data_IF_908596710367
#
_entry.id   IF_908596710367
#
_cell.length_a   1.000
_cell.length_b   1.000
_cell.length_c   1.000
_cell.angle_alpha   90.00
_cell.angle_beta   90.00
_cell.angle_gamma   90.00
#
_symmetry.space_group_name_H-M   'P 1'
#
loop_
_entity.id
_entity.type
_entity.pdbx_description
1 polymer ?
#
# COMPACT_ATOMS: atom_id res chain seq x y z
N UNK A 1 13.59 -14.12 -13.65
CA UNK A 1 12.71 -14.31 -15.09
C UNK A 1 11.14 -14.30 -14.37
N UNK A 2 10.69 -13.12 -15.41
CA UNK A 2 8.93 -13.11 -14.62
C UNK A 2 8.55 -14.50 -15.13
N UNK A 3 7.57 -14.93 -14.31
CA UNK A 3 6.68 -16.10 -15.06
C UNK A 3 5.73 -15.65 -16.16
N UNK A 4 4.78 -16.41 -16.77
CA UNK A 4 4.18 -16.10 -18.40
C UNK A 4 2.97 -15.07 -16.98
N UNK A 5 2.51 -15.24 -16.04
CA UNK A 5 0.89 -14.77 -15.64
C UNK A 5 1.24 -13.42 -15.36
N UNK A 6 2.62 -13.70 -14.23
CA UNK A 6 2.77 -12.60 -13.71
C UNK A 6 2.96 -11.25 -14.84
N UNK A 7 3.83 -11.78 -16.17
CA UNK A 7 4.19 -10.47 -17.42
C UNK A 7 2.50 -10.27 -17.73
N UNK A 8 1.43 -11.06 -18.16
CA UNK A 8 0.53 -10.59 -18.49
C UNK A 8 -0.35 -9.99 -17.84
N UNK A 9 -0.29 -10.26 -16.61
CA UNK A 9 -1.23 -9.46 -15.44
C UNK A 9 -0.44 -7.66 -15.53
N UNK A 10 1.22 -7.34 -15.36
CA UNK A 10 1.93 -5.98 -15.86
C UNK A 10 1.56 -5.18 -17.00
N UNK A 11 1.56 -6.31 -18.00
CA UNK A 11 1.03 -5.69 -19.44
C UNK A 11 -0.01 -5.05 -19.24
N UNK A 12 -1.34 -6.11 -19.15
CA UNK A 12 -2.44 -5.85 -18.66
C UNK A 12 -3.14 -4.71 -18.03
N UNK A 13 -2.38 -4.30 -16.99
CA UNK A 13 -2.12 -2.87 -15.76
C UNK A 13 -2.02 -2.05 -16.56
N UNK A 14 -0.73 -2.05 -17.15
CA UNK A 14 -0.12 -0.99 -18.33
C UNK A 14 -0.87 -1.10 -19.32
N UNK A 15 -1.66 -1.49 -20.15
CA UNK A 15 -2.59 -1.11 -20.80
C UNK A 15 -3.71 -0.41 -20.79
N UNK A 16 -4.16 -0.69 -19.22
CA UNK A 16 -5.34 0.40 -18.81
C UNK A 16 -5.03 1.48 -17.93
N UNK A 17 -3.69 1.46 -17.94
CA UNK A 17 -2.56 3.22 -17.34
C UNK A 17 -2.98 2.49 -16.10
N UNK A 18 -3.17 2.03 -15.38
CA UNK A 18 -2.80 1.67 -13.90
C UNK A 18 -1.71 0.59 -13.38
N UNK A 19 -1.49 1.33 -11.96
CA UNK A 19 -0.20 -0.09 -11.55
C UNK A 19 -0.56 -0.86 -11.17
N UNK A 20 1.04 -2.31 -11.56
CA UNK A 20 0.18 -3.85 -11.96
C UNK A 20 0.39 -3.90 -10.11
N UNK A 21 -0.26 -5.08 -10.14
CA UNK A 21 -0.10 -5.72 -8.48
C UNK A 21 1.01 -6.50 -8.03
N UNK A 22 1.53 -6.87 -8.93
CA UNK A 22 2.67 -7.60 -9.13
C UNK A 22 3.67 -7.35 -10.10
N UNK A 23 5.06 -7.51 -9.66
CA UNK A 23 5.92 -7.38 -10.48
C UNK A 23 6.84 -6.07 -10.58
N UNK A 24 6.39 -5.33 -9.78
CA UNK A 24 7.12 -3.87 -9.36
C UNK A 24 8.35 -3.81 -9.33
N UNK A 25 9.25 -5.05 -8.85
CA UNK A 25 10.79 -5.13 -8.89
C UNK A 25 11.22 -4.77 -10.22
N UNK A 26 10.37 -5.57 -11.01
CA UNK A 26 11.18 -5.41 -12.97
C UNK A 26 10.96 -4.12 -13.18
N UNK A 27 10.08 -2.99 -12.69
CA UNK A 27 9.50 -1.96 -13.55
C UNK A 27 10.33 -0.71 -12.67
N UNK A 28 10.65 -0.74 -11.29
CA UNK A 28 11.38 0.00 -10.58
C UNK A 28 12.58 0.43 -10.97
N UNK A 29 12.97 2.21 -11.42
CA UNK A 29 13.53 2.93 -11.79
C UNK A 29 13.52 4.13 -10.38
N UNK A 30 15.09 4.61 -10.68
CA UNK A 30 15.36 5.71 -9.60
C UNK A 30 14.88 5.48 -8.19
N UNK A 31 14.97 3.89 -7.40
CA UNK A 31 15.07 3.72 -6.28
C UNK A 31 16.47 2.64 -5.48
N UNK A 32 17.16 2.91 -6.57
CA UNK A 32 18.34 1.90 -6.21
C UNK A 32 19.11 2.89 -4.82
N UNK A 33 18.85 3.85 -5.08
CA UNK A 33 19.61 4.56 -3.94
C UNK A 33 19.21 4.40 -2.02
N UNK A 34 17.56 3.83 -2.08
CA UNK A 34 16.79 3.99 -1.13
C UNK A 34 16.79 2.46 -0.62
N UNK A 35 16.87 1.58 -1.94
CA UNK A 35 16.74 0.13 -1.18
C UNK A 35 17.51 -0.31 -0.40
N UNK A 36 18.65 0.07 0.09
CA UNK A 36 19.62 -0.65 1.24
C UNK A 36 19.04 -0.37 2.51
N UNK A 37 18.54 1.43 2.60
CA UNK A 37 18.14 1.87 4.19
C UNK A 37 16.79 1.25 4.34
N UNK A 38 15.48 0.84 2.98
CA UNK A 38 14.51 0.56 3.48
C UNK A 38 14.28 -1.09 3.94
N UNK A 39 15.62 -2.13 3.21
CA UNK A 39 15.28 -3.03 3.50
C UNK A 39 16.25 -3.43 5.18
N UNK A 40 17.07 -2.48 5.39
CA UNK A 40 17.28 -2.31 6.85
C UNK A 40 16.07 -2.09 7.72
N UNK A 41 15.58 -1.03 7.57
CA UNK A 41 14.01 -0.48 8.41
C UNK A 41 13.39 -1.80 7.78
N UNK A 42 12.78 -2.41 7.15
CA UNK A 42 12.18 -4.14 6.88
C UNK A 42 12.40 -4.74 8.38
N UNK A 43 13.62 -4.91 7.61
CA UNK A 43 14.47 -5.81 8.65
C UNK A 43 14.11 -5.68 10.31
N UNK A 44 14.82 -4.39 10.96
CA UNK A 44 14.34 -3.52 11.88
C UNK A 44 13.07 -3.93 12.55
N UNK A 45 11.67 -4.00 11.63
CA UNK A 45 10.08 -4.04 11.65
C UNK A 45 10.32 -5.87 11.83
N UNK A 46 10.25 -6.22 11.19
CA UNK A 46 10.68 -7.91 11.15
C UNK A 46 10.57 -8.22 12.75
N UNK A 47 12.31 -7.41 13.48
CA UNK A 47 12.81 -8.23 15.08
C UNK A 47 11.84 -7.35 15.72
N UNK A 48 11.10 -6.45 15.48
CA UNK A 48 9.66 -6.19 16.17
C UNK A 48 9.71 -4.28 16.83
N UNK A 49 11.03 -3.89 15.69
CA UNK A 49 10.84 -2.51 15.71
C UNK A 49 9.94 -1.75 15.15
N UNK A 50 9.02 -0.54 16.07
CA UNK A 50 8.21 0.47 15.22
C UNK A 50 9.05 1.29 14.19
N UNK A 51 8.48 1.50 13.05
CA UNK A 51 9.41 2.56 12.08
C UNK A 51 8.46 3.55 11.27
N UNK A 52 8.98 4.77 10.97
CA UNK A 52 7.88 6.11 10.59
C UNK A 52 8.81 6.49 9.15
N UNK A 53 7.88 7.02 7.64
CA UNK A 53 8.68 6.94 7.04
C UNK A 53 7.51 7.84 5.56
N UNK A 54 8.04 9.21 5.47
CA UNK A 54 7.47 10.22 4.85
C UNK A 54 7.93 10.07 3.24
N UNK A 55 7.45 9.74 2.27
CA UNK A 55 7.42 9.62 1.13
C UNK A 55 6.93 10.74 0.53
N UNK A 56 7.35 11.97 -0.20
CA UNK A 56 7.51 13.15 -0.62
C UNK A 56 7.73 13.31 -2.10
N UNK A 57 6.58 13.75 -3.06
CA UNK A 57 7.08 13.94 -4.29
C UNK A 57 5.55 14.75 -5.10
N UNK A 58 6.24 15.15 -6.15
CA UNK A 58 4.98 15.67 -7.00
C UNK A 58 3.97 14.74 -7.37
N UNK A 59 3.10 15.33 -8.03
CA UNK A 59 2.30 14.29 -9.06
C UNK A 59 3.19 13.83 -10.26
N UNK A 60 2.47 12.67 -10.75
CA UNK A 60 3.59 11.32 -11.22
C UNK A 60 5.10 11.59 -10.80
N UNK A 61 5.40 11.22 -9.64
CA UNK A 61 6.60 11.02 -9.69
C UNK A 61 6.50 9.19 -8.74
N UNK A 62 5.46 8.76 -9.30
CA UNK A 62 5.76 7.18 -8.92
C UNK A 62 5.29 7.09 -7.54
N UNK A 63 4.81 8.00 -6.16
CA UNK A 63 4.37 8.10 -4.94
C UNK A 63 3.44 6.32 -4.58
N UNK A 64 2.60 6.58 -5.56
CA UNK A 64 1.73 5.26 -5.37
C UNK A 64 2.58 3.89 -5.86
N UNK A 65 3.41 3.92 -6.91
CA UNK A 65 4.01 2.80 -7.21
C UNK A 65 5.04 2.63 -6.29
N UNK A 66 5.72 3.88 -6.22
CA UNK A 66 6.79 3.20 -4.64
C UNK A 66 6.11 2.74 -3.43
N UNK A 67 4.82 2.85 -2.81
CA UNK A 67 3.93 2.45 -1.52
C UNK A 67 3.99 0.67 -2.27
N UNK A 68 3.57 0.54 -3.68
CA UNK A 68 3.10 -0.89 -3.90
C UNK A 68 4.32 -1.83 -3.97
N UNK A 69 5.91 -0.97 -4.59
CA UNK A 69 6.72 -1.76 -4.75
C UNK A 69 7.23 -2.24 -3.24
N UNK A 70 7.49 -1.30 -2.07
CA UNK A 70 7.80 -1.34 -1.28
C UNK A 70 6.92 -2.71 -0.21
N UNK A 71 5.84 -2.39 -0.65
CA UNK A 71 4.50 -3.89 0.28
C UNK A 71 4.52 -4.84 -0.90
N UNK A 72 5.39 -5.26 -1.89
CA UNK A 72 5.79 -5.99 -2.41
C UNK A 72 7.28 -7.07 -1.69
N UNK A 73 8.32 -5.93 -1.46
CA UNK A 73 9.50 -6.36 -0.98
C UNK A 73 9.10 -6.64 0.92
N UNK A 74 8.24 -6.29 1.25
CA UNK A 74 7.66 -6.05 2.73
C UNK A 74 6.77 -7.75 2.84
N UNK A 75 6.32 -8.16 1.63
CA UNK A 75 5.52 -9.63 2.07
C UNK A 75 6.54 -10.86 0.88
N UNK A 76 7.52 -10.46 0.49
CA UNK A 76 8.85 -10.96 0.75
C UNK A 76 9.63 -11.56 1.37
N UNK A 77 9.23 -10.35 2.19
CA UNK A 77 10.65 -11.11 4.11
C UNK A 77 9.40 -10.98 4.84
N UNK A 78 8.44 -11.61 4.57
CA UNK A 78 7.39 -12.27 5.28
C UNK A 78 6.37 -11.38 6.57
N UNK A 79 6.37 -9.78 6.16
CA UNK A 79 5.47 -8.80 6.71
C UNK A 79 4.12 -8.89 5.88
N UNK A 80 2.98 -9.07 6.72
CA UNK A 80 1.56 -8.64 5.96
C UNK A 80 2.05 -6.89 6.06
N UNK A 81 1.05 -6.19 4.65
CA UNK A 81 1.08 -5.38 3.74
C UNK A 81 -0.82 -4.41 4.20
N UNK A 82 -0.81 -3.64 4.48
CA UNK A 82 -2.08 -2.88 4.09
C UNK A 82 -1.50 -1.16 3.66
N UNK A 83 -2.43 -1.08 2.72
CA UNK A 83 -2.69 0.22 1.71
C UNK A 83 -4.12 0.96 1.98
N UNK A 84 -3.82 1.85 2.91
CA UNK A 84 -5.22 2.47 3.34
C UNK A 84 -4.97 4.60 2.19
N UNK A 85 -6.04 4.29 1.01
CA UNK A 85 -6.00 5.54 0.77
C UNK A 85 -7.04 6.48 1.52
N UNK A 86 -6.81 8.21 1.61
CA UNK A 86 -7.11 8.46 2.53
C UNK A 86 -7.95 9.63 1.69
N UNK A 87 -9.60 9.61 1.19
CA UNK A 87 -10.07 9.83 0.58
C UNK A 87 -10.91 11.22 1.19
N UNK A 88 -11.13 12.10 0.76
CA UNK A 88 -11.98 13.46 0.77
C UNK A 88 -13.39 13.30 2.51
N UNK A 89 -13.77 12.03 2.20
CA UNK A 89 -15.13 12.03 2.81
C UNK A 89 -15.12 10.57 3.49
N UNK A 90 -14.73 9.78 3.28
CA UNK A 90 -15.15 8.46 3.45
C UNK A 90 -14.24 7.60 4.75
N UNK A 91 -12.71 7.89 4.77
CA UNK A 91 -11.90 7.76 6.03
C UNK A 91 -11.08 8.69 6.68
N UNK A 92 -11.55 9.75 7.57
CA UNK A 92 -11.13 10.59 8.28
C UNK A 92 -10.30 10.43 8.42
N UNK A 93 -8.55 10.74 8.81
CA UNK A 93 -7.83 9.85 9.42
C UNK A 93 -7.48 10.29 11.08
N UNK A 94 -8.60 10.96 11.76
CA UNK A 94 -8.81 11.17 12.90
C UNK A 94 -10.04 10.25 13.41
N UNK A 95 -10.42 9.04 12.73
CA UNK A 95 -11.31 8.42 12.93
C UNK A 95 -10.38 6.91 12.62
N UNK A 96 -9.76 6.68 14.07
CA UNK A 96 -8.78 5.37 14.03
C UNK A 96 -9.84 3.99 13.56
N UNK A 97 -10.87 3.83 14.01
CA UNK A 97 -11.25 3.11 13.87
C UNK A 97 -11.94 2.97 12.25
N UNK A 98 -12.10 3.92 11.40
CA UNK A 98 -12.21 3.35 10.11
C UNK A 98 -11.11 3.28 9.78
N UNK A 99 -9.82 3.61 9.65
CA UNK A 99 -8.10 3.61 9.87
C UNK A 99 -8.22 2.09 9.71
N UNK A 100 -8.17 1.28 10.70
CA UNK A 100 -8.35 0.32 11.23
C UNK A 100 -8.78 -0.60 9.90
N UNK A 101 -10.21 -0.55 9.89
CA UNK A 101 -11.37 -1.19 9.14
C UNK A 101 -10.75 -1.07 8.00
N UNK A 102 -10.08 -0.15 7.06
CA UNK A 102 -9.74 -0.29 6.01
C UNK A 102 -8.45 -0.90 5.85
N UNK A 103 -8.08 -0.93 7.10
CA UNK A 103 -6.09 -1.36 7.37
C UNK A 103 -6.76 -3.60 6.77
N UNK A 104 -8.01 -3.78 7.90
CA UNK A 104 -8.24 -4.96 7.57
C UNK A 104 -8.98 -5.54 6.86
N UNK A 105 -9.83 -4.79 5.88
CA UNK A 105 -9.67 -4.92 4.51
C UNK A 105 -8.98 -4.86 3.29
N UNK A 106 -7.82 -4.26 3.69
CA UNK A 106 -7.21 -4.34 2.51
C UNK A 106 -5.58 -5.20 3.16
N UNK A 107 -5.68 -5.84 4.31
CA UNK A 107 -4.47 -6.02 4.63
C UNK A 107 -4.21 -7.85 3.74
N UNK A 108 -3.23 -8.10 3.66
CA UNK A 108 -2.48 -8.81 2.66
C UNK A 108 -1.13 -9.26 3.15
N UNK A 109 -1.08 -10.58 2.75
CA UNK A 109 0.44 -11.81 3.05
C UNK A 109 0.95 -11.88 2.00
N UNK A 110 1.65 -12.59 1.97
CA UNK A 110 2.22 -13.81 1.09
C UNK A 110 1.44 -14.48 0.13
N UNK A 111 1.17 -14.90 0.86
CA UNK A 111 0.33 -16.15 0.55
C UNK A 111 -1.44 -16.57 0.06
N UNK A 112 -1.39 -15.36 0.33
CA UNK A 112 -3.36 -15.43 0.35
C UNK A 112 -3.47 -14.35 -0.35
N UNK A 113 -2.75 -12.99 -0.89
CA UNK A 113 -3.15 -11.90 -1.22
C UNK A 113 -4.08 -11.20 -0.55
N UNK A 114 -4.86 -10.30 -0.86
CA UNK A 114 -5.52 -9.12 -0.54
C UNK A 114 -6.90 -10.08 0.34
N UNK A 115 -7.45 -9.26 1.64
CA UNK A 115 -8.19 -9.85 2.78
C UNK A 115 -8.05 -11.24 3.65
N UNK A 116 -6.26 -11.11 3.69
CA UNK A 116 -5.85 -12.38 4.39
C UNK A 116 -6.34 -12.53 6.07
N UNK A 117 -7.16 -11.27 6.37
CA UNK A 117 -7.62 -11.29 7.90
C UNK A 117 -7.84 -12.51 8.44
N UNK A 118 -9.06 -13.60 7.87
CA UNK A 118 -9.41 -14.29 8.70
C UNK A 118 -8.41 -15.55 8.38
N UNK A 119 -7.75 -15.68 7.23
CA UNK A 119 -6.31 -16.76 7.00
C UNK A 119 -5.36 -16.31 8.07
N UNK A 120 -5.10 -14.92 8.83
CA UNK A 120 -4.13 -14.43 9.60
C UNK A 120 -4.82 -15.31 11.03
N UNK A 121 -5.97 -14.74 11.58
CA UNK A 121 -6.70 -15.32 12.39
C UNK A 121 -6.33 -16.73 12.62
N UNK A 122 -6.95 -17.48 11.68
CA UNK A 122 -7.23 -18.76 12.09
C UNK A 122 -5.71 -19.53 11.72
N UNK A 123 -5.11 -19.11 11.02
CA UNK A 123 -3.13 -19.94 11.30
C UNK A 123 -2.78 -19.14 13.07
N UNK A 124 -3.17 -18.36 12.86
CA UNK A 124 -2.90 -17.94 14.66
C UNK A 124 -3.35 -18.71 15.69
N UNK A 125 -5.02 -19.01 15.31
CA UNK A 125 -5.31 -20.37 15.86
C UNK A 125 -4.46 -21.66 15.88
N UNK A 126 -4.52 -21.99 14.66
CA UNK A 126 -3.28 -23.07 14.76
C UNK A 126 -2.15 -23.06 15.14
N UNK A 127 -1.64 -22.09 15.18
CA UNK A 127 0.13 -22.07 15.99
C UNK A 127 -0.54 -22.04 17.55
N UNK A 128 -1.52 -21.30 18.00
CA UNK A 128 -1.74 -21.68 19.58
C UNK A 128 -2.18 -23.03 19.65
N UNK A 129 -2.71 -23.78 18.97
CA UNK A 129 -2.91 -24.96 19.28
C UNK A 129 -1.97 -26.10 19.43
N UNK A 130 -1.13 -25.47 18.15
CA UNK A 130 -0.04 -26.29 18.09
C UNK A 130 0.83 -26.10 19.35
N UNK A 131 1.18 -24.88 20.15
CA UNK A 131 2.03 -24.74 21.10
C UNK A 131 1.27 -25.57 22.37
N UNK A 132 0.00 -25.78 22.06
CA UNK A 132 -0.31 -26.54 23.43
C UNK A 132 -0.38 -27.57 23.10
N UNK A 133 -0.33 -28.19 22.13
CA UNK A 133 -0.35 -30.13 22.07
C UNK A 133 1.56 -29.87 22.01
N UNK A 134 2.14 -29.17 21.89
CA UNK A 134 3.78 -29.70 22.77
C UNK A 134 3.80 -29.64 23.99
N UNK A 135 2.94 -29.73 25.31
CA UNK A 135 2.54 -29.59 26.54
C UNK A 135 2.10 -31.61 26.69
N UNK A 136 3.35 -32.33 26.59
CA UNK A 136 3.25 -33.61 26.74
C UNK A 136 2.08 -33.87 27.72
N UNK A 137 1.98 -33.38 28.66
CA UNK A 137 0.91 -33.59 29.48
C UNK A 137 -0.36 -33.61 29.09
N UNK A 138 -1.04 -33.12 28.14
CA UNK A 138 -2.33 -32.97 27.34
C UNK A 138 -2.49 -34.32 26.13
N UNK A 139 -3.58 -35.09 26.43
CA UNK A 139 -4.11 -35.81 25.65
C UNK A 139 -4.69 -35.55 24.27
N UNK A 140 -4.24 -35.38 23.39
CA UNK A 140 -4.43 -35.00 21.69
C UNK A 140 -5.82 -34.61 20.99
N UNK A 141 -6.34 -36.02 21.60
CA UNK A 141 -7.98 -36.27 21.20
C UNK A 141 -8.74 -35.85 22.34
N UNK A 142 -8.17 -35.16 23.44
CA UNK A 142 -9.57 -34.63 24.11
C UNK A 142 -9.54 -32.91 23.70
N UNK A 143 -10.70 -32.98 22.85
CA UNK A 143 -10.99 -31.85 22.39
C UNK A 143 -11.34 -30.58 23.24
N UNK A 144 -11.72 -30.74 24.15
CA UNK A 144 -12.38 -30.03 25.27
C UNK A 144 -10.95 -29.57 25.93
N UNK A 145 -10.38 -30.19 26.26
CA UNK A 145 -9.41 -29.99 27.30
C UNK A 145 -8.19 -29.02 26.22
N UNK A 146 -8.51 -29.29 25.06
CA UNK A 146 -7.27 -28.36 23.54
C UNK A 146 -7.80 -27.59 23.77
N UNK A 147 -9.41 -27.07 23.22
CA UNK A 147 -9.69 -25.56 23.57
C UNK A 147 -9.55 -25.05 24.51
N UNK A 148 -9.73 -25.35 25.64
CA UNK A 148 -9.46 -24.80 27.04
C UNK A 148 -8.08 -24.33 27.23
N UNK A 149 -7.17 -24.99 27.15
CA UNK A 149 -5.76 -24.99 26.47
C UNK A 149 -5.17 -23.50 25.65
N UNK A 150 -6.04 -23.82 24.96
CA UNK A 150 -5.80 -22.80 23.73
C UNK A 150 -6.45 -21.51 24.04
N UNK A 151 -7.93 -21.48 24.64
CA UNK A 151 -8.18 -20.04 25.48
C UNK A 151 -7.26 -19.66 26.43
N UNK A 152 -6.75 -20.42 26.98
CA UNK A 152 -5.92 -19.96 28.36
C UNK A 152 -4.26 -19.58 27.49
N UNK A 153 -3.81 -20.22 26.36
CA UNK A 153 -3.40 -19.19 25.87
C UNK A 153 -2.76 -18.32 25.21
N UNK A 154 -4.12 -18.40 24.10
CA UNK A 154 -4.92 -17.33 23.14
C UNK A 154 -4.84 -15.64 24.61
N UNK A 155 -5.45 -16.26 25.56
CA UNK A 155 -5.93 -14.45 26.72
C UNK A 155 -4.13 -14.38 27.35
N UNK A 156 -2.82 -15.26 27.34
CA UNK A 156 -1.66 -15.12 27.58
C UNK A 156 -0.82 -14.25 27.10
N UNK A 157 -1.08 -14.42 25.76
CA UNK A 157 -0.49 -13.96 24.93
C UNK A 157 -1.07 -12.57 24.23
N UNK A 158 -2.44 -12.21 24.33
CA UNK A 158 -2.82 -11.07 24.60
C UNK A 158 -3.21 -10.28 25.91
N UNK A 159 -2.75 -11.03 26.75
CA UNK A 159 -2.69 -10.01 28.07
C UNK A 159 -2.61 -8.45 28.02
N UNK A 160 -1.67 -7.94 27.61
CA UNK A 160 -1.56 -6.58 27.72
C UNK A 160 -2.94 -5.81 27.05
N UNK A 161 -3.36 -6.66 25.77
CA UNK A 161 -4.61 -6.15 24.87
C UNK A 161 -5.83 -6.55 25.79
N UNK A 162 -5.99 -7.83 26.53
CA UNK A 162 -7.08 -7.74 27.16
C UNK A 162 -7.36 -6.68 28.43
N UNK A 163 -5.86 -5.98 28.81
CA UNK A 163 -6.17 -5.08 30.01
C UNK A 163 -6.86 -4.03 29.72
N UNK A 164 -6.59 -3.46 28.40
CA UNK A 164 -7.20 -2.23 27.96
C UNK A 164 -8.28 -2.51 27.35
N UNK A 165 -8.49 -3.71 26.16
CA UNK A 165 -9.77 -4.03 25.39
C UNK A 165 -10.21 -5.04 25.34
N UNK A 166 -10.92 -5.67 27.09
CA UNK A 166 -11.32 -7.28 26.59
C UNK A 166 -12.02 -7.12 25.60
N UNK A 167 -12.86 -6.61 25.36
CA UNK A 167 -13.69 -6.90 23.93
C UNK A 167 -13.25 -7.87 22.83
N UNK A 168 -11.98 -7.40 22.91
CA UNK A 168 -11.34 -8.22 21.63
C UNK A 168 -10.80 -9.64 21.93
N UNK A 169 -10.29 -10.08 22.92
CA UNK A 169 -10.01 -10.95 23.20
C UNK A 169 -11.43 -12.00 23.69
N UNK A 170 -12.59 -11.21 24.12
CA UNK A 170 -13.71 -11.82 24.08
C UNK A 170 -14.30 -12.51 22.46
N UNK A 171 -14.68 -11.77 21.91
CA UNK A 171 -14.75 -11.69 20.89
C UNK A 171 -13.92 -13.15 19.91
N UNK A 172 -12.78 -12.99 20.08
CA UNK A 172 -11.88 -14.46 19.69
C UNK A 172 -11.73 -15.35 19.97
N UNK A 173 -12.68 -15.20 21.60
CA UNK A 173 -12.54 -16.69 21.99
C UNK A 173 -14.38 -16.92 21.82
N UNK A 174 -15.08 -16.27 21.60
CA UNK A 174 -16.40 -16.41 20.80
C UNK A 174 -16.26 -16.64 19.28
N UNK A 175 -15.76 -16.49 18.95
CA UNK A 175 -15.07 -16.86 17.28
C UNK A 175 -14.72 -18.50 17.51
N UNK A 176 -13.51 -19.07 18.37
CA UNK A 176 -13.31 -20.14 18.55
C UNK A 176 -14.31 -21.42 18.52
N UNK A 177 -15.16 -20.73 19.94
CA UNK A 177 -16.03 -21.90 20.04
C UNK A 177 -17.28 -21.98 18.55
N UNK A 178 -17.31 -20.75 18.11
CA UNK A 178 -18.40 -20.80 16.85
C UNK A 178 -18.13 -21.82 15.59
N UNK A 179 -16.71 -21.76 15.82
CA UNK A 179 -15.80 -22.50 14.29
C UNK A 179 -15.82 -23.80 14.96
N UNK A 180 -15.69 -24.39 16.29
CA UNK A 180 -15.72 -25.24 16.73
C UNK A 180 -17.51 -25.98 16.88
N UNK A 181 -18.18 -25.66 16.83
CA UNK A 181 -19.80 -25.52 16.86
C UNK A 181 -20.08 -25.64 15.12
N UNK A 182 -19.48 -25.24 14.31
CA UNK A 182 -19.76 -25.28 12.94
C UNK A 182 -20.83 -24.61 13.14
N UNK A 183 -20.68 -23.28 13.50
CA UNK A 183 -21.37 -22.21 12.70
C UNK A 183 -20.87 -21.05 12.39
N UNK A 184 -21.25 -21.25 11.47
CA UNK A 184 -20.08 -20.67 10.72
C UNK A 184 -20.67 -18.85 10.75
N UNK A 185 -22.18 -18.75 10.27
CA UNK A 185 -22.63 -17.69 10.47
C UNK A 185 -22.12 -16.48 11.49
N UNK A 186 -22.28 -17.16 12.61
CA UNK A 186 -21.53 -16.67 14.31
C UNK A 186 -20.56 -16.44 13.56
N UNK A 187 -19.68 -17.41 13.45
CA UNK A 187 -17.80 -16.89 13.14
C UNK A 187 -18.09 -15.25 11.85
N UNK A 188 -18.42 -15.64 11.04
CA UNK A 188 -18.83 -14.65 10.33
C UNK A 188 -18.81 -13.45 10.76
N UNK A 189 -20.20 -13.49 11.21
CA UNK A 189 -20.65 -12.33 11.89
C UNK A 189 -19.17 -11.39 13.38
N UNK A 190 -18.56 -12.52 14.20
CA UNK A 190 -17.76 -12.06 15.03
C UNK A 190 -16.27 -11.67 14.37
N UNK A 191 -15.51 -11.99 13.25
CA UNK A 191 -14.68 -11.50 12.39
C UNK A 191 -14.99 -9.98 12.10
N UNK A 192 -16.38 -10.10 11.38
CA UNK A 192 -17.05 -8.86 11.20
C UNK A 192 -17.07 -7.69 12.22
N UNK A 193 -17.39 -8.08 13.36
CA UNK A 193 -17.12 -6.95 14.68
C UNK A 193 -15.70 -6.56 14.56
N UNK A 194 -14.79 -7.50 15.24
CA UNK A 194 -13.23 -7.77 15.07
C UNK A 194 -12.73 -6.41 13.56
N UNK A 195 -12.68 -6.99 12.91
CA UNK A 195 -12.82 -5.85 11.80
C UNK A 195 -13.14 -4.97 11.59
N UNK A 196 -14.27 -4.29 12.69
CA UNK A 196 -14.51 -2.73 12.66
C UNK A 196 -16.21 -2.74 11.62
N UNK A 197 -16.65 -3.45 11.51
CA UNK A 197 -17.25 -3.09 10.56
C UNK A 197 -18.70 -2.36 11.25
N UNK A 198 -19.26 -1.34 10.83
CA UNK A 198 -20.45 -0.47 11.36
C UNK A 198 -21.99 -1.34 11.68
N UNK A 199 -22.26 -2.55 10.98
CA UNK A 199 -23.26 -3.21 10.81
C UNK A 199 -23.64 -4.83 11.45
N UNK A 200 -23.20 -4.74 12.32
CA UNK A 200 -23.16 -6.40 12.88
C UNK A 200 -24.15 -5.82 13.86
N UNK A 201 -24.87 -7.41 13.34
CA UNK A 201 -26.05 -7.91 14.11
C UNK A 201 -26.05 -7.87 15.48
N UNK A 202 -26.85 -7.48 16.16
CA UNK A 202 -26.63 -7.75 17.97
C UNK A 202 -26.55 -8.74 18.64
N UNK A 203 -27.25 -10.02 17.88
CA UNK A 203 -27.00 -11.14 18.38
C UNK A 203 -25.66 -11.75 18.41
N UNK A 204 -24.83 -11.16 17.56
CA UNK A 204 -23.36 -12.00 16.94
C UNK A 204 -22.85 -11.49 18.25
N UNK A 205 -23.13 -9.96 18.21
CA UNK A 205 -22.26 -8.91 19.23
C UNK A 205 -22.76 -9.48 20.84
N UNK A 206 -23.97 -9.70 21.12
CA UNK A 206 -24.38 -10.48 22.40
C UNK A 206 -24.06 -11.49 23.07
N UNK A 207 -23.69 -12.68 21.68
CA UNK A 207 -22.41 -13.86 21.97
C UNK A 207 -21.38 -13.79 22.81
N UNK A 208 -20.64 -12.87 22.05
CA UNK A 208 -19.31 -12.63 22.57
C UNK A 208 -19.36 -11.70 24.14
N UNK A 209 -20.35 -11.35 24.65
CA UNK A 209 -20.46 -10.36 25.59
C UNK A 209 -20.37 -8.95 25.68
N UNK A 210 -20.09 -8.80 24.88
CA UNK A 210 -19.57 -7.00 23.90
C UNK A 210 -20.64 -6.36 23.22
N UNK A 211 -20.63 -5.19 24.00
CA UNK A 211 -21.78 -3.75 23.51
C UNK A 211 -20.84 -2.72 22.56
N UNK A 212 -21.91 -2.45 21.75
CA UNK A 212 -21.45 -1.26 20.79
C UNK A 212 -20.53 -1.67 19.68
N UNK A 213 -20.00 -0.59 18.94
CA UNK A 213 -18.85 -1.01 18.07
C UNK A 213 -17.14 -0.55 18.22
N UNK A 214 -16.40 -0.77 17.41
CA UNK A 214 -15.34 -0.71 18.09
C UNK A 214 -14.85 1.03 17.74
N UNK A 215 -14.92 2.03 18.92
CA UNK A 215 -14.50 3.35 19.32
C UNK A 215 -12.77 3.24 18.70
N UNK A 216 -12.63 4.81 19.02
CA UNK A 216 -11.19 5.19 18.65
C UNK A 216 -9.91 4.55 19.67
N UNK A 217 -10.42 4.11 21.05
CA UNK A 217 -9.85 3.69 21.47
C UNK A 217 -9.95 1.96 21.37
N UNK A 218 -10.89 1.51 21.24
CA UNK A 218 -10.29 -0.16 20.96
C UNK A 218 -9.98 0.32 19.68
N UNK A 219 -9.65 0.90 19.04
CA UNK A 219 -9.47 0.68 17.48
C UNK A 219 -7.59 0.41 17.57
N UNK A 220 -7.07 1.64 18.53
CA UNK A 220 -5.67 1.56 18.87
C UNK A 220 -5.00 0.09 19.67
N UNK A 221 -5.73 -0.62 20.56
CA UNK A 221 -5.47 -1.50 20.75
C UNK A 221 -6.44 -2.75 19.88
N UNK A 222 -7.20 -2.68 19.39
CA UNK A 222 -6.94 -3.64 18.27
C UNK A 222 -5.73 -3.86 17.22
N UNK A 223 -5.29 -2.90 16.66
CA UNK A 223 -3.86 -2.55 16.56
C UNK A 223 -2.91 -3.19 16.86
N UNK A 224 -2.51 -2.97 18.33
CA UNK A 224 -1.82 -3.64 18.78
C UNK A 224 -1.88 -5.20 18.68
N UNK A 225 -3.17 -5.95 18.80
CA UNK A 225 -3.53 -6.89 19.20
C UNK A 225 -3.25 -7.89 17.75
N UNK A 226 -3.52 -7.19 16.81
CA UNK A 226 -3.63 -7.57 15.04
C UNK A 226 -1.71 -7.30 15.33
N UNK A 227 -0.45 -6.69 15.53
CA UNK A 227 0.81 -6.97 15.54
C UNK A 227 0.89 -8.08 16.59
N UNK A 228 0.12 -8.43 17.25
CA UNK A 228 0.93 -9.65 18.32
C UNK A 228 0.39 -10.69 17.37
N UNK A 229 -0.77 -10.86 17.22
CA UNK A 229 -1.42 -12.10 16.53
C UNK A 229 -0.30 -12.21 14.50
N UNK A 230 0.04 -11.39 14.31
CA UNK A 230 1.01 -11.06 13.12
C UNK A 230 2.22 -11.96 13.59
N UNK A 231 2.64 -11.49 14.37
CA UNK A 231 3.86 -12.21 15.08
C UNK A 231 4.07 -13.58 15.30
N UNK A 232 3.07 -14.40 16.00
CA UNK A 232 2.68 -15.44 16.68
C UNK A 232 2.64 -15.96 15.66
N UNK A 233 1.64 -15.86 14.51
CA UNK A 233 1.28 -16.38 13.24
C UNK A 233 2.35 -16.58 11.99
N UNK A 234 3.80 -16.27 12.65
CA UNK A 234 5.19 -16.11 11.89
C UNK A 234 5.40 -15.28 10.94
N UNK A 235 4.45 -14.04 10.84
CA UNK A 235 4.64 -13.06 10.09
C UNK A 235 5.33 -12.26 10.81
N UNK A 236 6.63 -11.34 10.70
CA UNK A 236 7.53 -10.22 11.03
C UNK A 236 7.06 -8.74 11.21
N UNK A 237 5.96 -8.47 11.10
CA UNK A 237 4.76 -7.17 11.36
C UNK A 237 4.12 -7.19 10.36
N UNK A 238 3.95 -5.30 10.18
CA UNK A 238 3.11 -5.11 9.12
C UNK A 238 3.69 -3.77 8.69
N UNK A 239 3.13 -3.52 7.22
CA UNK A 239 3.73 -2.35 6.46
C UNK A 239 2.15 -1.59 6.68
N UNK A 240 2.32 -0.34 6.81
CA UNK A 240 0.68 -0.17 6.41
C UNK A 240 0.74 1.48 5.78
N UNK A 241 0.92 1.39 4.41
CA UNK A 241 0.75 2.75 3.95
C UNK A 241 -0.63 3.16 3.58
N UNK A 242 -0.30 4.66 4.13
CA UNK A 242 -1.28 6.00 4.23
C UNK A 242 -0.93 6.40 2.91
N UNK A 243 -1.71 6.04 1.63
CA UNK A 243 -2.11 6.73 0.45
C UNK A 243 -2.75 8.03 0.34
N UNK A 244 -1.53 8.96 -0.35
CA UNK A 244 -2.20 10.35 -0.46
C UNK A 244 -2.89 11.49 0.57
N UNK A 245 -1.87 11.21 1.35
CA UNK A 245 -2.22 12.40 2.78
C UNK A 245 -2.50 13.61 2.71
N UNK A 246 -1.97 14.14 1.14
CA UNK A 246 -2.18 15.25 0.45
C UNK A 246 -3.72 15.92 0.62
N UNK A 247 -4.53 14.98 0.27
CA UNK A 247 -6.48 14.95 0.35
C UNK A 247 -6.75 15.72 1.54
N UNK A 248 -6.04 15.60 3.30
CA UNK A 248 -6.26 16.70 3.68
C UNK A 248 -6.24 17.73 3.81
N UNK A 249 -5.68 18.50 2.96
CA UNK A 249 -5.80 19.88 2.34
C UNK A 249 -6.94 20.49 2.18
N UNK A 250 -7.87 19.42 1.52
CA UNK A 250 -9.12 20.15 0.69
C UNK A 250 -10.41 19.75 1.65
N UNK A 251 -9.90 19.28 3.19
CA UNK A 251 -10.99 18.91 3.92
C UNK A 251 -11.14 20.50 4.48
N UNK A 252 -12.46 20.09 5.37
CA UNK A 252 -12.87 21.28 6.35
C UNK A 252 -11.60 21.91 7.76
N UNK A 253 -11.27 22.82 7.57
CA UNK A 253 -10.32 22.89 8.63
C UNK A 253 -10.44 21.95 9.73
N UNK A 254 -11.48 21.98 10.50
CA UNK A 254 -11.36 21.80 11.98
C UNK A 254 -11.11 19.91 11.71
N UNK A 255 -11.83 18.74 10.54
CA UNK A 255 -11.24 17.62 10.21
C UNK A 255 -9.45 17.70 9.41
N UNK A 256 -9.32 18.65 9.03
CA UNK A 256 -7.89 18.76 8.62
C UNK A 256 -6.91 18.78 9.89
N UNK A 257 -7.24 19.68 10.77
CA UNK A 257 -6.42 19.74 12.08
C UNK A 257 -6.29 18.59 12.90
N UNK A 258 -7.81 17.53 12.81
CA UNK A 258 -7.66 16.40 13.71
C UNK A 258 -7.45 15.31 13.05
N UNK A 259 -6.79 15.69 11.76
CA UNK A 259 -6.21 14.88 10.84
C UNK A 259 -4.92 15.09 10.97
N UNK A 260 -4.13 15.93 11.11
CA UNK A 260 -2.65 16.25 10.99
C UNK A 260 -2.33 16.19 12.69
N UNK A 261 -2.99 16.38 13.70
CA UNK A 261 -2.91 15.53 15.09
C UNK A 261 -2.98 14.17 15.25
N UNK A 262 -4.18 13.73 14.15
CA UNK A 262 -3.57 12.14 14.64
C UNK A 262 -2.18 11.61 13.93
N UNK A 263 -1.99 12.07 12.81
CA UNK A 263 -0.59 11.88 11.98
C UNK A 263 0.45 12.24 13.32
N UNK A 264 0.77 13.26 13.93
CA UNK A 264 1.67 13.59 14.67
C UNK A 264 1.41 12.07 16.14
N UNK A 265 0.27 11.97 16.68
CA UNK A 265 0.13 10.88 17.32
C UNK A 265 0.40 9.48 17.31
N UNK A 266 0.48 9.35 15.46
CA UNK A 266 0.83 8.02 14.97
C UNK A 266 2.11 7.66 15.04
N UNK A 267 3.13 8.92 14.77
CA UNK A 267 4.74 9.27 14.67
C UNK A 267 5.04 9.33 16.63
N UNK A 268 4.69 9.50 17.05
CA UNK A 268 4.70 9.68 18.75
C UNK A 268 4.73 7.86 19.23
N UNK A 269 3.68 7.62 19.12
CA UNK A 269 3.22 6.11 19.48
C UNK A 269 3.65 5.09 19.16
N UNK A 270 4.43 5.07 17.61
CA UNK A 270 5.62 4.50 17.26
C UNK A 270 6.86 4.63 17.73
N UNK A 271 7.12 5.92 17.86
CA UNK A 271 8.49 5.94 19.07
C UNK A 271 8.44 5.70 19.84
N UNK A 272 7.61 5.52 20.61
CA UNK A 272 7.30 4.97 21.95
C UNK A 272 7.74 3.72 22.45
N UNK A 273 7.07 3.11 21.00
CA UNK A 273 7.01 1.48 20.85
C UNK A 273 6.03 0.81 21.57
N UNK A 274 4.83 1.61 20.89
CA UNK A 274 3.30 1.20 21.70
C UNK A 274 2.83 0.41 20.02
N UNK A 275 3.64 0.02 19.13
CA UNK A 275 3.51 -0.55 17.73
C UNK A 275 4.64 -1.52 17.36
N UNK A 276 4.88 -2.28 18.26
CA UNK A 276 6.06 -3.22 17.84
C UNK A 276 6.23 -3.58 16.59
N UNK A 277 6.46 -4.01 15.73
CA UNK A 277 6.25 -4.98 14.24
C UNK A 277 5.25 -3.76 13.17
N UNK A 278 5.00 -2.80 13.91
CA UNK A 278 4.56 -1.55 12.76
C UNK A 278 5.42 -0.65 11.89
N UNK A 279 5.85 -0.74 10.63
CA UNK A 279 6.37 0.20 9.34
C UNK A 279 5.30 1.33 8.92
N UNK A 280 4.77 2.29 9.18
CA UNK A 280 3.81 3.25 9.01
C UNK A 280 4.92 3.67 7.66
N UNK A 281 3.97 3.90 6.33
CA UNK A 281 4.56 4.84 5.52
C UNK A 281 3.62 5.32 5.12
N UNK A 282 3.66 7.10 5.15
CA UNK A 282 3.00 8.00 4.53
C UNK A 282 3.21 8.06 2.84
N UNK A 283 2.49 8.60 2.42
CA UNK A 283 2.53 9.61 0.83
C UNK A 283 2.53 10.62 0.56
N UNK A 284 2.97 11.96 0.11
CA UNK A 284 2.15 13.13 -0.31
C UNK A 284 2.57 13.93 -1.00
N UNK A 285 2.08 14.96 -1.88
CA UNK A 285 2.55 15.98 -2.49
C UNK A 285 3.44 16.51 -1.72
N UNK A 286 4.22 17.79 -2.50
CA UNK A 286 5.03 18.71 -1.85
C UNK A 286 4.75 19.59 -1.20
N UNK A 287 3.55 20.23 -1.50
CA UNK A 287 2.49 20.98 -1.13
C UNK A 287 2.38 20.62 0.12
N UNK A 288 1.49 19.72 0.89
CA UNK A 288 1.30 18.78 1.91
C UNK A 288 2.41 19.44 2.78
N UNK A 289 3.60 18.99 2.46
CA UNK A 289 4.80 19.23 3.52
C UNK A 289 5.30 20.35 3.82
N UNK A 290 5.63 21.53 2.89
CA UNK A 290 5.85 23.17 2.93
C UNK A 290 4.13 23.75 2.94
N UNK A 291 3.40 23.78 2.72
CA UNK A 291 2.31 24.39 2.46
C UNK A 291 2.09 24.76 3.61
N UNK A 292 1.07 26.11 3.93
CA UNK A 292 0.42 26.48 5.10
C UNK A 292 -0.73 25.92 5.51
N UNK A 293 -1.53 24.38 4.48
CA UNK A 293 -2.51 24.16 4.53
C UNK A 293 -2.02 22.70 5.03
N UNK A 294 -0.68 22.29 5.28
CA UNK A 294 -0.54 20.82 5.08
C UNK A 294 0.13 20.88 6.53
N UNK A 295 1.38 20.00 6.76
CA UNK A 295 1.75 19.69 8.11
C UNK A 295 2.78 21.39 8.61
N UNK A 296 3.01 21.86 7.87
CA UNK A 296 3.14 23.23 8.65
C UNK A 296 2.36 24.16 9.26
N UNK A 297 1.09 23.57 9.17
CA UNK A 297 0.27 24.14 9.82
C UNK A 297 -0.15 23.46 11.79
N UNK A 298 0.68 22.67 11.67
CA UNK A 298 0.81 22.35 13.13
C UNK A 298 2.29 21.78 13.33
N UNK A 299 2.73 22.92 14.21
CA UNK A 299 4.45 23.08 14.34
C UNK A 299 5.27 21.86 15.29
N UNK A 300 4.43 20.93 16.21
CA UNK A 300 4.54 19.53 16.66
C UNK A 300 4.93 18.57 15.51
N UNK A 301 4.25 18.81 14.18
CA UNK A 301 4.37 17.52 13.40
C UNK A 301 5.37 18.31 12.25
N UNK A 302 5.41 19.49 11.85
CA UNK A 302 6.35 19.95 10.78
C UNK A 302 7.87 19.83 12.08
N UNK A 303 7.82 20.04 12.73
CA UNK A 303 9.25 19.28 13.91
C UNK A 303 9.43 17.94 13.49
N UNK A 304 8.72 17.06 13.62
CA UNK A 304 8.53 15.78 13.43
C UNK A 304 9.27 14.68 12.40
N UNK A 305 8.67 15.75 11.16
CA UNK A 305 8.85 15.70 9.90
C UNK A 305 9.93 16.83 9.35
N UNK A 306 10.48 17.46 9.86
CA UNK A 306 11.25 18.13 9.08
C UNK A 306 12.92 17.63 8.58
N UNK A 307 12.97 17.81 7.42
CA UNK A 307 14.53 17.47 6.66
C UNK A 307 14.76 18.80 6.07
N UNK A 308 15.98 18.90 5.68
CA UNK A 308 16.61 19.74 4.68
C UNK A 308 16.62 19.44 3.54
N UNK A 309 16.11 19.87 2.30
CA UNK A 309 16.27 19.77 1.34
C UNK A 309 16.89 20.73 0.15
N UNK A 310 17.65 21.69 0.87
CA UNK A 310 18.17 23.13 0.19
C UNK A 310 19.68 22.57 -0.37
N UNK A 311 20.32 21.01 -0.31
CA UNK A 311 21.62 20.83 -0.79
C UNK A 311 21.11 19.85 -2.14
N UNK A 312 21.85 19.53 -2.80
CA UNK A 312 22.00 18.56 -3.74
C UNK A 312 21.50 17.15 -3.58
N UNK A 313 20.59 16.91 -4.29
CA UNK A 313 19.05 15.71 -4.61
C UNK A 313 20.50 13.87 -4.21
N UNK A 314 21.79 14.15 -5.14
CA UNK A 314 22.27 13.20 -5.17
C UNK A 314 22.30 12.54 -3.79
N UNK A 315 22.65 13.64 -2.42
CA UNK A 315 23.42 13.06 -1.39
C UNK A 315 21.73 13.15 -0.61
N UNK A 316 20.75 13.32 -1.01
CA UNK A 316 19.69 12.88 0.34
C UNK A 316 19.81 11.80 1.26
N UNK A 317 19.79 11.78 2.75
CA UNK A 317 19.92 10.99 3.38
C UNK A 317 18.61 10.25 3.77
N UNK A 318 18.85 8.87 3.13
CA UNK A 318 17.84 7.59 2.57
C UNK A 318 17.66 7.21 3.97
N UNK A 319 18.28 7.49 4.92
CA UNK A 319 17.69 7.59 6.45
C UNK A 319 17.13 8.17 7.22
N UNK A 320 16.62 9.23 6.73
CA UNK A 320 15.18 10.46 6.52
C UNK A 320 14.45 10.11 7.53
N UNK A 321 13.47 10.99 7.90
CA UNK A 321 12.15 10.62 8.06
C UNK A 321 11.17 11.09 6.59
N UNK A 322 11.54 12.19 6.24
CA UNK A 322 11.31 12.36 4.81
C UNK A 322 12.18 11.68 3.69
N UNK A 323 11.81 11.04 2.98
CA UNK A 323 12.62 11.14 1.33
C UNK A 323 11.73 11.64 0.43
N UNK A 324 12.70 12.43 -0.54
CA UNK A 324 11.86 13.26 -1.82
C UNK A 324 12.22 12.16 -2.85
N UNK A 325 11.07 11.98 -4.10
CA UNK A 325 10.98 10.83 -4.99
C UNK A 325 11.63 12.50 -6.07
N UNK A 326 12.03 11.96 -6.78
CA UNK A 326 12.11 12.83 -7.92
C UNK A 326 10.99 13.09 -9.13
N UNK A 327 10.83 14.14 -9.81
CA UNK A 327 9.99 13.81 -10.89
C UNK A 327 10.64 12.98 -11.84
N UNK A 328 9.39 12.27 -12.49
CA UNK A 328 10.27 11.17 -13.41
C UNK A 328 10.14 12.10 -14.80
N UNK A 329 11.80 11.70 -14.86
CA UNK A 329 12.95 12.42 -15.97
C UNK A 329 12.35 11.56 -17.11
N UNK A 330 13.30 12.49 -18.21
CA UNK A 330 13.15 11.57 -19.49
C UNK A 330 13.69 10.40 -19.24
N UNK A 331 15.31 10.35 -18.73
CA UNK A 331 16.19 9.19 -18.87
C UNK A 331 14.93 7.85 -17.66
N UNK A 332 14.39 8.40 -16.59
CA UNK A 332 13.44 7.98 -16.53
C UNK A 332 12.46 6.59 -17.08
N UNK A 333 11.63 7.53 -18.19
CA UNK A 333 11.05 7.07 -19.00
C UNK A 333 11.66 6.24 -19.77
N UNK A 334 12.46 6.50 -20.13
CA UNK A 334 13.31 5.70 -21.27
C UNK A 334 13.62 4.21 -20.74
N UNK A 335 14.39 4.56 -19.04
CA UNK A 335 14.88 3.00 -18.72
C UNK A 335 13.52 2.69 -18.36
N UNK A 336 12.30 2.95 -17.63
CA UNK A 336 10.92 2.43 -17.50
C UNK A 336 10.55 1.30 -18.84
N UNK A 337 10.43 2.56 -20.28
CA UNK A 337 9.88 2.31 -21.18
C UNK A 337 11.19 0.56 -21.96
N UNK A 338 11.61 1.08 -21.82
CA UNK A 338 12.87 -0.47 -22.05
C UNK A 338 12.58 -1.46 -21.44
N UNK A 339 12.44 -1.44 -20.09
CA UNK A 339 11.89 -2.67 -18.72
C UNK A 339 10.59 -3.01 -19.54
N UNK A 340 9.81 -2.33 -19.74
CA UNK A 340 8.47 -2.97 -20.16
C UNK A 340 8.33 -3.39 -21.34
N UNK A 341 9.09 -2.81 -22.71
CA UNK A 341 9.34 -3.28 -23.80
C UNK A 341 9.54 -4.70 -24.10
N UNK A 342 11.19 -5.15 -23.07
CA UNK A 342 11.37 -6.39 -23.15
C UNK A 342 10.61 -7.24 -21.99
N UNK A 343 10.05 -6.84 -21.35
CA UNK A 343 9.14 -7.71 -20.60
C UNK A 343 7.73 -8.46 -21.53
N UNK A 344 7.29 -7.22 -22.81
CA UNK A 344 6.17 -7.82 -23.46
C UNK A 344 6.80 -7.97 -24.52
N UNK A 345 8.11 -8.22 -25.31
CA UNK A 345 8.75 -8.64 -26.32
C UNK A 345 8.54 -10.51 -26.01
N UNK A 346 8.66 -11.11 -24.58
CA UNK A 346 9.15 -12.42 -23.95
C UNK A 346 7.39 -13.20 -23.78
N UNK A 347 6.53 -12.47 -24.10
CA UNK A 347 5.45 -12.92 -23.98
C UNK A 347 4.32 -12.87 -25.31
N UNK A 348 5.10 -12.01 -26.59
CA UNK A 348 4.23 -11.42 -27.84
C UNK A 348 4.23 -12.53 -28.91
N UNK A 349 3.48 -12.70 -29.45
CA UNK A 349 3.27 -13.30 -30.94
C UNK A 349 4.56 -12.73 -31.53
N UNK A 350 4.76 -12.05 -32.11
CA UNK A 350 5.64 -11.34 -32.89
C UNK A 350 6.67 -10.69 -32.29
N UNK A 351 7.21 -11.14 -31.16
CA UNK A 351 8.03 -10.65 -30.41
C UNK A 351 9.41 -9.92 -30.75
N UNK A 352 10.03 -10.61 -32.21
CA UNK A 352 11.04 -10.52 -32.91
C UNK A 352 10.67 -8.92 -33.80
N UNK A 353 9.73 -8.63 -34.01
CA UNK A 353 8.91 -7.48 -35.08
C UNK A 353 8.59 -6.44 -33.86
N UNK A 354 8.45 -6.36 -32.72
CA UNK A 354 8.24 -6.01 -31.71
C UNK A 354 9.58 -5.25 -31.27
N UNK A 355 10.67 -6.35 -30.89
CA UNK A 355 11.81 -5.54 -30.68
C UNK A 355 12.27 -4.47 -31.86
N UNK A 356 12.44 -5.12 -33.10
CA UNK A 356 12.51 -4.52 -34.10
C UNK A 356 12.41 -3.06 -34.61
N UNK A 357 11.06 -2.63 -34.63
CA UNK A 357 9.96 -1.83 -34.32
C UNK A 357 9.78 -0.78 -33.75
N UNK A 358 9.79 -1.17 -32.12
CA UNK A 358 9.88 -0.34 -31.24
C UNK A 358 11.31 -0.68 -30.38
N UNK A 359 12.53 0.11 -31.26
CA UNK A 359 13.27 0.01 -30.56
C UNK A 359 13.97 1.27 -29.72
N UNK A 360 15.45 1.08 -29.22
CA UNK A 360 15.34 1.82 -28.04
C UNK A 360 15.77 3.24 -28.94
N UNK A 361 15.92 3.71 -29.64
CA UNK A 361 15.40 5.22 -30.28
C UNK A 361 13.98 5.45 -30.79
N UNK A 362 12.51 4.15 -30.54
CA UNK A 362 11.68 4.72 -30.55
C UNK A 362 11.34 5.08 -29.50
N UNK A 363 11.23 4.18 -28.23
CA UNK A 363 11.03 4.54 -27.18
C UNK A 363 11.57 6.08 -26.65
N UNK A 364 12.60 6.22 -26.89
CA UNK A 364 13.34 7.51 -26.94
C UNK A 364 12.56 8.36 -27.32
N UNK A 365 12.31 8.61 -28.80
CA UNK A 365 11.50 9.69 -29.23
C UNK A 365 10.27 9.55 -28.51
N UNK A 366 9.31 8.65 -28.39
CA UNK A 366 7.96 8.16 -28.02
C UNK A 366 7.92 8.82 -26.12
N UNK A 367 9.14 8.82 -25.65
CA UNK A 367 9.20 9.94 -24.27
C UNK A 367 9.75 10.98 -24.53
N UNK A 368 10.28 11.29 -25.82
CA UNK A 368 10.57 12.52 -25.57
C UNK A 368 9.49 13.22 -26.34
N UNK A 369 8.52 12.94 -26.76
CA UNK A 369 6.80 13.72 -27.92
C UNK A 369 6.37 13.63 -26.34
N UNK A 370 5.91 12.70 -25.52
CA UNK A 370 4.83 12.87 -24.56
C UNK A 370 5.86 13.97 -23.23
N UNK A 371 6.90 13.97 -23.13
CA UNK A 371 7.90 15.03 -22.61
C UNK A 371 7.11 16.52 -22.81
N UNK A 372 7.47 16.68 -24.05
CA UNK A 372 7.37 17.90 -24.57
C UNK A 372 5.95 18.49 -25.14
N UNK A 373 4.86 17.61 -25.56
CA UNK A 373 3.64 17.83 -25.74
C UNK A 373 2.89 18.52 -24.10
N UNK A 374 3.41 18.02 -22.75
CA UNK A 374 3.36 18.79 -21.98
C UNK A 374 3.98 19.82 -21.26
N UNK A 375 4.21 20.88 -22.30
CA UNK A 375 4.58 21.95 -21.91
C UNK A 375 5.98 22.36 -21.61
N UNK A 376 6.70 20.82 -21.14
CA UNK A 376 7.93 21.31 -20.88
C UNK A 376 8.25 21.76 -19.29
N UNK A 377 7.21 21.72 -18.70
CA UNK A 377 6.93 22.51 -17.57
C UNK A 377 5.93 21.58 -16.66
N UNK A 378 6.70 21.00 -15.42
CA UNK A 378 6.41 19.91 -14.54
C UNK A 378 5.94 18.43 -15.40
N UNK A 379 6.66 17.34 -15.12
CA UNK A 379 6.82 15.91 -14.72
C UNK A 379 6.27 15.30 -15.51
N UNK A 380 6.70 14.50 -16.09
CA UNK A 380 6.29 13.84 -17.53
C UNK A 380 5.02 13.12 -16.70
N UNK A 381 3.60 12.53 -17.59
CA UNK A 381 3.08 11.20 -17.00
C UNK A 381 3.42 9.87 -16.99
N UNK A 382 4.55 9.13 -16.54
CA UNK A 382 4.68 7.97 -16.52
C UNK A 382 3.50 6.82 -17.13
N UNK A 383 2.27 6.88 -16.21
CA UNK A 383 1.16 6.37 -16.59
C UNK A 383 0.76 6.71 -18.19
N UNK A 384 0.74 7.98 -18.73
CA UNK A 384 0.50 8.35 -19.91
C UNK A 384 1.20 7.14 -21.13
N UNK A 385 2.66 7.65 -21.07
CA UNK A 385 3.33 7.36 -21.71
C UNK A 385 3.51 5.51 -21.71
N UNK A 386 3.57 4.75 -20.37
CA UNK A 386 3.52 3.31 -20.50
C UNK A 386 2.15 2.71 -20.81
N UNK A 387 1.12 3.50 -20.83
CA UNK A 387 -0.37 3.30 -21.65
C UNK A 387 0.13 3.36 -23.15
N UNK A 388 0.51 4.70 -23.84
CA UNK A 388 0.22 4.41 -25.55
C UNK A 388 1.16 3.51 -26.02
N UNK A 389 3.06 3.46 -25.20
CA UNK A 389 3.80 2.18 -25.50
C UNK A 389 3.31 0.82 -25.53
N UNK A 390 2.25 0.27 -24.45
CA UNK A 390 1.58 -0.66 -24.50
C UNK A 390 0.53 -0.61 -25.01
N UNK A 391 -0.58 0.12 -24.96
CA UNK A 391 -1.88 0.07 -25.79
C UNK A 391 -1.39 0.47 -27.53
N UNK A 392 -0.91 1.27 -27.91
CA UNK A 392 -0.92 1.71 -28.85
C UNK A 392 0.11 1.59 -29.56
N UNK A 393 1.06 1.47 -29.49
CA UNK A 393 2.37 1.26 -29.97
C UNK A 393 2.55 -0.28 -30.47
N UNK A 394 2.84 -0.94 -28.83
CA UNK A 394 3.21 -2.55 -29.14
C UNK A 394 2.33 -3.94 -29.04
N UNK A 395 0.91 -3.42 -28.94
CA UNK A 395 -0.10 -4.62 -28.90
C UNK A 395 -0.61 -4.15 -30.90
N UNK A 396 -0.46 -2.98 -31.21
CA UNK A 396 -0.74 -3.13 -32.53
C UNK A 396 0.51 -3.86 -33.93
N UNK A 397 1.88 -3.57 -33.02
CA UNK A 397 3.04 -4.51 -34.23
C UNK A 397 2.97 -5.66 -33.61
N UNK A 398 2.38 -6.04 -33.00
CA UNK A 398 2.24 -7.77 -32.38
C UNK A 398 0.96 -8.54 -33.41
N UNK A 399 0.04 -7.68 -33.13
CA UNK A 399 -1.15 -7.75 -34.12
C UNK A 399 -0.82 -7.68 -35.63
N UNK A 400 -0.43 -6.40 -36.13
CA UNK A 400 -0.79 -6.18 -37.93
C UNK A 400 0.67 -6.26 -38.49
N UNK A 401 1.08 -7.17 -39.39
CA UNK A 401 1.75 -7.28 -40.03
C UNK A 401 2.29 -6.06 -40.52
N UNK A 402 1.30 -5.22 -41.10
CA UNK A 402 1.88 -4.00 -41.61
C UNK A 402 1.69 -2.91 -40.76
N UNK A 403 0.86 -2.96 -39.43
CA UNK A 403 1.44 -1.88 -38.97
C UNK A 403 3.19 -1.14 -38.40
N UNK A 404 3.77 -0.30 -38.90
CA UNK A 404 4.58 0.80 -38.47
C UNK A 404 4.73 1.90 -37.68
N UNK A 405 4.49 1.90 -36.58
CA UNK A 405 4.57 2.79 -35.49
C UNK A 405 5.31 4.33 -35.88
N UNK A 406 6.57 4.00 -36.78
CA UNK A 406 6.87 5.56 -37.38
C UNK A 406 5.68 6.12 -38.78
N UNK A 407 5.20 5.47 -38.91
CA UNK A 407 4.66 5.77 -40.19
C UNK A 407 3.20 5.89 -39.69
N UNK A 408 2.50 5.08 -39.26
CA UNK A 408 1.00 4.80 -38.61
C UNK A 408 0.24 5.17 -37.51
N UNK A 409 1.31 5.59 -36.74
CA UNK A 409 1.01 6.24 -35.31
C UNK A 409 1.49 7.84 -35.41
N UNK A 410 0.60 8.29 -34.67
CA UNK A 410 0.73 10.11 -34.66
C UNK A 410 0.73 9.95 -33.24
N UNK A 411 1.21 10.48 -32.04
CA UNK A 411 1.02 10.84 -30.67
C UNK A 411 0.16 11.70 -30.76
N UNK A 412 -1.31 11.40 -30.00
CA UNK A 412 -2.10 11.92 -29.54
C UNK A 412 -2.36 12.41 -28.33
N UNK A 413 -2.26 13.21 -27.62
CA UNK A 413 -2.75 13.24 -26.13
C UNK A 413 -3.46 14.44 -25.90
N UNK A 414 -4.96 13.76 -25.35
CA UNK A 414 -6.46 14.10 -25.39
C UNK A 414 -6.22 14.56 -23.96
N UNK A 415 -6.96 15.69 -23.67
CA UNK A 415 -7.66 16.23 -21.77
C UNK A 415 -8.40 14.60 -21.47
N UNK A 416 -9.50 14.27 -22.17
CA UNK A 416 -10.22 13.39 -21.46
C UNK A 416 -9.10 11.83 -21.05
N UNK A 417 -8.11 12.17 -21.89
CA UNK A 417 -7.36 10.50 -21.05
C UNK A 417 -6.44 11.09 -20.05
N UNK A 418 -6.25 12.06 -19.34
CA UNK A 418 -5.56 12.74 -18.02
C UNK A 418 -6.72 12.72 -16.99
N UNK A 419 -5.83 12.18 -16.08
CA UNK A 419 -6.43 12.56 -14.95
C UNK A 419 -6.89 13.99 -14.42
N UNK A 420 -7.49 14.45 -13.03
CA UNK A 420 -7.87 15.66 -12.61
C UNK A 420 -6.56 16.21 -12.50
N UNK A 421 -5.31 15.32 -11.99
CA UNK A 421 -4.32 16.09 -11.28
C UNK A 421 -3.21 16.49 -12.35
N UNK A 422 -3.17 15.33 -13.66
CA UNK A 422 -2.26 15.65 -14.99
C UNK A 422 -2.80 16.63 -15.50
N UNK A 423 -4.45 16.99 -15.31
CA UNK A 423 -4.63 18.13 -16.23
C UNK A 423 -4.43 19.65 -15.62
N UNK A 424 -4.25 19.47 -14.36
CA UNK A 424 -3.83 20.72 -13.43
C UNK A 424 -2.45 21.21 -13.38
N UNK A 425 -1.78 19.59 -13.73
CA UNK A 425 -0.02 19.88 -13.36
C UNK A 425 0.18 20.38 -14.94
N UNK A 426 -0.34 20.23 -16.17
CA UNK A 426 -0.03 20.87 -17.34
C UNK A 426 0.08 22.56 -17.63
N UNK A 427 -0.74 23.10 -16.78
CA UNK A 427 -1.21 24.54 -16.34
C UNK A 427 -2.07 25.39 -17.92
N UNK A 428 -3.32 25.88 -17.16
CA UNK A 428 -4.47 25.94 -18.43
C UNK A 428 -3.82 26.94 -19.31
N UNK A 429 -2.98 26.20 -20.57
CA UNK A 429 -2.29 26.90 -21.84
C UNK A 429 -2.94 26.39 -23.19
N UNK A 430 -3.50 26.74 -23.68
CA UNK A 430 -4.13 26.03 -24.82
C UNK A 430 -4.19 24.46 -25.69
N UNK A 431 -5.15 24.21 -25.44
CA UNK A 431 -5.18 22.62 -26.40
C UNK A 431 -6.40 23.08 -26.93
N UNK A 432 -6.68 24.05 -27.87
CA UNK A 432 -7.92 24.18 -28.61
C UNK A 432 -6.82 24.68 -29.96
N UNK A 433 -7.28 22.95 -30.87
CA UNK A 433 -7.29 23.31 -32.58
C UNK A 433 -5.80 23.95 -32.98
N UNK A 434 -4.80 22.87 -33.23
CA UNK A 434 -4.43 22.67 -34.57
C UNK A 434 -4.93 22.07 -35.61
N UNK A 435 -5.72 22.80 -36.44
CA UNK A 435 -6.07 21.85 -37.56
C UNK A 435 -5.02 21.96 -38.70
N UNK A 436 -4.49 21.02 -38.77
CA UNK A 436 -3.72 20.53 -40.01
C UNK A 436 -3.06 21.64 -40.90
#
# INVERSE_FOLDING_TARGET
MISPQRRAEVIDALRRGTVPKAGLDALAVGYGRLQGTLDEELAAVASGRGAFKAIRGEYGSGKTFFGRWLQERARARGLATSEVQIPETETPLHRLETVCRRLVERIATADSGEGAFRGIIDGWFYALERDVLEDASLDPTDEATLLAGTEALMEARLASVTRVAPAFSATLRAYRRALQAGDNAMADGLIAWVSGQPNVAAAIRRSAGVKGDIDHFGATNFLSGLLTMLRDSGYGGLLLVLDEVETLQRMRADTRERGLNALRQWIDEIDAGHFPGLYLLITGAQAFYVGTQGVQRLAPLAQRLHVDFATDSRFDNARAVQVRLPAFGHDSLLEVGRKVRDIYVDGAVAGKRVRALVDDAYVESLARAVTGNLGGRVGASPRLFLKKLVADVMDRVDQFADFDPRKHYALMISEIEMTAQERASVGVGSVDDIEL
#
